data_IF_952885571210
#
_entry.id   IF_952885571210
#
_cell.length_a   1.000
_cell.length_b   1.000
_cell.length_c   1.000
_cell.angle_alpha   90.00
_cell.angle_beta   90.00
_cell.angle_gamma   90.00
#
_symmetry.space_group_name_H-M   'P 1'
#
loop_
_entity.id
_entity.type
_entity.pdbx_description
1 polymer ?
#
# COMPACT_ATOMS: atom_id res chain seq x y z
N UNK A 1 21.34 -8.57 11.62
CA UNK A 1 20.01 -8.29 10.60
C UNK A 1 20.90 -8.84 9.47
N UNK A 2 20.41 -10.03 8.71
CA UNK A 2 20.92 -10.52 7.75
C UNK A 2 21.19 -9.27 6.21
N UNK A 3 22.77 -9.46 5.34
CA UNK A 3 22.35 -8.82 4.12
C UNK A 3 21.02 -8.69 3.52
N UNK A 4 20.76 -9.75 3.06
CA UNK A 4 19.95 -9.64 2.04
C UNK A 4 18.66 -9.52 2.39
N UNK A 5 18.36 -9.69 3.94
CA UNK A 5 17.26 -9.09 4.68
C UNK A 5 17.01 -7.57 4.53
N UNK A 6 18.54 -6.95 4.27
CA UNK A 6 18.31 -5.31 4.17
C UNK A 6 17.73 -4.87 3.16
N UNK A 7 18.46 -5.51 1.59
CA UNK A 7 18.52 -5.31 0.55
C UNK A 7 16.70 -5.67 0.18
N UNK A 8 16.23 -6.97 0.86
CA UNK A 8 14.26 -6.48 0.54
C UNK A 8 14.24 -5.36 0.29
N UNK A 9 14.27 -5.30 1.42
CA UNK A 9 13.65 -4.50 2.37
C UNK A 9 13.59 -2.92 1.67
N UNK A 10 15.28 -2.86 1.16
CA UNK A 10 15.35 -1.62 0.49
C UNK A 10 14.87 -1.80 -0.92
N UNK A 11 15.08 -2.26 -1.98
CA UNK A 11 14.14 -2.58 -3.01
C UNK A 11 13.05 -2.84 -2.78
N UNK A 12 11.97 -2.80 -1.81
CA UNK A 12 10.51 -2.83 -1.50
C UNK A 12 10.62 -1.49 -1.40
N UNK A 13 11.68 -0.51 -0.55
CA UNK A 13 10.39 0.97 -0.54
C UNK A 13 11.09 1.59 -1.57
N UNK A 14 11.99 1.14 -2.32
CA UNK A 14 12.58 2.02 -3.49
C UNK A 14 11.61 1.98 -4.88
N UNK A 15 11.22 0.59 -4.57
CA UNK A 15 9.45 0.29 -5.66
C UNK A 15 8.70 0.74 -5.74
N UNK A 16 8.00 1.00 -4.50
CA UNK A 16 7.04 1.30 -3.61
C UNK A 16 7.25 2.89 -4.14
N UNK A 17 7.93 3.56 -3.36
CA UNK A 17 8.19 4.89 -4.05
C UNK A 17 8.04 5.43 -5.24
N UNK A 18 9.02 4.60 -6.00
CA UNK A 18 9.46 5.08 -7.14
C UNK A 18 7.99 4.93 -8.01
N UNK A 19 7.75 3.63 -7.67
CA UNK A 19 5.86 3.61 -9.03
C UNK A 19 5.03 4.77 -7.95
N UNK A 20 4.90 5.03 -6.95
CA UNK A 20 4.16 6.19 -6.48
C UNK A 20 4.55 7.41 -7.23
N UNK A 21 5.48 7.69 -7.41
CA UNK A 21 5.91 9.15 -8.34
C UNK A 21 5.55 9.12 -9.30
N UNK A 22 6.36 7.98 -9.99
CA UNK A 22 6.25 7.90 -11.70
C UNK A 22 4.92 8.34 -12.01
N UNK A 23 3.62 7.80 -11.68
CA UNK A 23 2.58 8.01 -11.78
C UNK A 23 1.98 8.87 -10.59
N UNK A 24 1.79 9.72 -10.11
CA UNK A 24 1.47 11.04 -9.27
C UNK A 24 1.00 11.42 -10.00
N UNK A 25 -0.16 11.81 -10.96
CA UNK A 25 -0.97 12.31 -11.02
C UNK A 25 -2.02 11.71 -10.98
N UNK A 26 -1.99 10.43 -11.49
CA UNK A 26 -3.07 9.42 -10.81
C UNK A 26 -3.29 9.07 -9.56
N UNK A 27 -1.83 8.76 -8.40
CA UNK A 27 -1.71 9.05 -7.28
C UNK A 27 -2.56 9.58 -6.70
N UNK A 28 -2.19 10.83 -6.44
CA UNK A 28 -2.56 11.81 -5.76
C UNK A 28 -3.70 13.24 -6.11
N UNK A 29 -4.44 12.20 -7.42
CA UNK A 29 -5.87 13.09 -8.03
C UNK A 29 -6.81 13.16 -6.90
N UNK A 30 -8.60 13.49 -7.46
CA UNK A 30 -9.53 13.10 -6.98
C UNK A 30 -10.12 11.69 -6.69
N UNK A 31 -9.68 10.63 -7.59
CA UNK A 31 -9.85 9.38 -7.62
C UNK A 31 -8.27 9.12 -7.74
N UNK A 32 -7.59 8.44 -6.40
CA UNK A 32 -6.37 8.05 -5.83
C UNK A 32 -6.15 6.67 -6.72
N UNK A 33 -5.12 6.52 -7.72
CA UNK A 33 -4.61 5.11 -8.21
C UNK A 33 -3.80 5.16 -7.66
N UNK A 34 -3.36 4.37 -6.32
CA UNK A 34 -1.96 4.35 -6.05
C UNK A 34 -1.50 2.44 -6.18
N UNK A 35 -0.99 2.31 -7.01
CA UNK A 35 -0.80 0.97 -7.87
C UNK A 35 0.59 0.56 -7.12
N UNK A 36 1.23 1.20 -6.73
CA UNK A 36 2.04 0.60 -5.90
C UNK A 36 1.77 -0.44 -4.16
N UNK A 37 0.36 0.09 -4.01
CA UNK A 37 -0.12 -0.73 -3.41
C UNK A 37 -0.63 -1.84 -3.33
N UNK A 38 -0.57 -2.21 -4.37
CA UNK A 38 -0.27 -4.06 -4.72
C UNK A 38 0.92 -4.92 -4.34
N UNK A 39 1.67 -3.81 -3.82
CA UNK A 39 2.84 -4.28 -3.30
C UNK A 39 2.49 -4.68 -1.61
N UNK A 40 1.53 -4.17 -0.80
CA UNK A 40 1.53 -4.84 -0.01
C UNK A 40 1.01 -5.92 0.40
N UNK A 41 0.48 -6.69 -0.63
CA UNK A 41 0.70 -8.27 -0.63
C UNK A 41 1.41 -9.00 -0.37
N UNK A 42 2.85 -8.75 -0.48
CA UNK A 42 4.35 -9.19 0.19
C UNK A 42 4.27 -9.23 1.10
N UNK A 43 3.78 -8.46 2.16
CA UNK A 43 3.09 -8.51 3.63
C UNK A 43 2.50 -9.62 3.48
N UNK A 44 1.54 -10.26 3.18
CA UNK A 44 0.96 -11.57 3.48
C UNK A 44 1.89 -12.75 2.92
N UNK A 45 2.60 -12.62 2.18
CA UNK A 45 3.85 -13.85 1.78
C UNK A 45 5.07 -13.95 2.90
N UNK A 46 5.38 -12.60 3.36
CA UNK A 46 6.53 -12.65 4.59
C UNK A 46 6.04 -11.48 5.10
N UNK A 47 6.70 -11.33 6.60
CA UNK A 47 6.25 -9.38 7.33
C UNK A 47 7.83 -9.16 7.46
N UNK A 48 8.59 -9.86 6.73
CA UNK A 48 10.05 -8.72 6.34
C UNK A 48 9.44 -7.74 5.29
N UNK A 49 8.70 -7.58 4.79
CA UNK A 49 8.29 -6.29 3.41
C UNK A 49 8.12 -5.37 4.19
N UNK A 50 7.20 -5.75 5.51
CA UNK A 50 6.73 -4.61 6.03
C UNK A 50 7.34 -3.50 6.32
N UNK A 51 8.59 -3.36 6.97
CA UNK A 51 9.30 -2.00 6.76
C UNK A 51 9.84 -1.15 5.66
N UNK A 52 9.91 -2.30 4.73
CA UNK A 52 10.47 -1.71 3.22
C UNK A 52 8.64 -0.92 2.93
N UNK A 53 7.38 -1.54 3.05
CA UNK A 53 6.38 -0.98 2.52
C UNK A 53 5.96 0.56 2.86
N UNK A 54 6.38 0.52 4.65
CA UNK A 54 5.73 1.18 5.50
C UNK A 54 6.50 3.01 4.78
N UNK A 55 8.44 2.50 4.60
CA UNK A 55 9.18 3.33 4.12
C UNK A 55 8.89 3.36 3.24
N UNK A 56 8.52 2.51 1.38
CA UNK A 56 8.15 3.51 1.17
C UNK A 56 6.79 4.09 0.52
N UNK A 57 6.11 3.93 1.67
CA UNK A 57 4.79 5.11 1.55
C UNK A 57 5.31 6.01 2.18
N UNK A 58 6.02 6.38 3.25
CA UNK A 58 6.51 7.25 4.16
C UNK A 58 7.47 8.33 2.79
N UNK A 59 8.47 7.59 2.17
CA UNK A 59 9.07 8.24 1.10
C UNK A 59 8.44 8.96 -0.26
N UNK A 60 7.38 8.66 -0.54
CA UNK A 60 6.21 8.97 -1.44
C UNK A 60 5.76 10.09 -0.94
N UNK A 61 4.80 10.06 -0.23
CA UNK A 61 3.93 11.17 0.80
C UNK A 61 4.92 11.98 0.78
N UNK A 62 6.24 12.33 1.50
CA UNK A 62 6.99 13.04 1.09
C UNK A 62 6.82 14.51 -0.20
N UNK A 63 6.30 13.75 -1.00
CA UNK A 63 6.45 14.48 -2.50
C UNK A 63 4.57 14.89 -2.71
N UNK A 64 3.84 14.37 -2.56
CA UNK A 64 2.49 14.27 -2.23
C UNK A 64 2.05 16.02 -2.18
N UNK A 65 1.04 16.61 -2.66
CA UNK A 65 0.42 18.13 -2.36
C UNK A 65 0.50 17.76 -0.43
N UNK A 66 0.02 17.38 -0.06
CA UNK A 66 -0.68 17.84 1.43
C UNK A 66 1.06 17.24 2.40
N UNK A 67 2.12 16.94 1.59
CA UNK A 67 3.38 17.03 2.46
C UNK A 67 3.36 16.05 3.58
N UNK A 68 3.79 16.62 4.98
CA UNK A 68 3.79 15.88 6.00
C UNK A 68 2.80 15.14 6.72
N UNK A 69 1.47 15.84 6.85
CA UNK A 69 0.65 15.48 7.05
C UNK A 69 0.30 14.00 6.46
N UNK A 70 0.13 13.41 4.94
CA UNK A 70 0.04 12.40 4.38
C UNK A 70 1.42 11.62 4.56
N UNK A 71 2.27 12.15 5.20
CA UNK A 71 3.24 11.43 5.85
C UNK A 71 2.70 10.39 6.42
N UNK A 72 2.46 11.05 8.14
CA UNK A 72 2.07 10.29 8.69
C UNK A 72 0.89 9.87 8.94
N UNK A 73 -0.09 10.37 8.24
CA UNK A 73 -1.71 9.28 7.86
C UNK A 73 -1.66 8.65 7.17
N UNK A 74 -1.03 8.87 6.06
CA UNK A 74 -0.98 7.74 4.89
C UNK A 74 0.27 6.26 5.39
N UNK A 75 1.29 7.08 6.05
CA UNK A 75 2.23 5.68 6.47
C UNK A 75 1.44 4.96 7.74
N UNK A 76 0.55 5.35 8.47
CA UNK A 76 0.08 5.16 9.38
C UNK A 76 -1.17 4.42 9.05
N UNK A 77 -1.95 4.11 8.09
CA UNK A 77 -2.64 3.52 7.55
C UNK A 77 -1.98 2.32 6.79
N UNK A 78 -0.90 3.14 6.02
CA UNK A 78 -0.05 1.63 5.47
C UNK A 78 0.16 0.58 6.39
N UNK A 79 0.71 1.01 7.57
CA UNK A 79 0.94 0.06 8.46
C UNK A 79 0.16 -0.30 9.24
N UNK A 80 -1.29 0.18 9.53
CA UNK A 80 -2.61 -0.97 10.07
C UNK A 80 -2.21 -2.16 8.62
N UNK A 81 -2.52 -1.69 7.69
CA UNK A 81 -3.02 -2.50 6.52
C UNK A 81 -1.99 -3.77 6.39
N UNK A 82 -0.60 -3.61 6.53
CA UNK A 82 0.07 -4.34 6.28
C UNK A 82 0.46 -5.14 7.17
N UNK A 83 0.05 -4.53 8.29
CA UNK A 83 0.53 -5.84 10.12
C UNK A 83 -0.83 -6.08 9.68
N UNK A 84 -2.16 -5.80 9.65
CA UNK A 84 -3.52 -6.90 9.33
C UNK A 84 -3.36 -8.19 8.36
N UNK A 85 -2.56 -7.42 7.16
CA UNK A 85 -2.37 -8.36 6.22
C UNK A 85 -1.55 -9.51 6.49
N UNK A 86 -0.73 -9.13 7.11
CA UNK A 86 0.60 -10.68 7.58
C UNK A 86 0.20 -11.73 8.70
N UNK A 87 -1.25 -10.76 9.29
CA UNK A 87 -1.79 -11.67 10.10
C UNK A 87 -3.10 -12.13 9.68
N UNK A 88 -3.50 -12.33 8.30
CA UNK A 88 -4.81 -12.96 7.67
C UNK A 88 -4.17 -13.91 6.58
N UNK A 89 -4.94 -15.31 6.72
CA UNK A 89 -4.99 -16.56 6.66
C UNK A 89 -5.81 -16.32 4.93
N UNK A 90 -6.48 -15.48 4.73
CA UNK A 90 -7.43 -15.38 3.61
C UNK A 90 -6.79 -14.47 2.74
N UNK A 91 -6.18 -14.62 1.52
CA UNK A 91 -6.05 -13.57 0.42
C UNK A 91 -7.01 -12.78 0.03
N UNK A 92 -8.13 -13.00 -0.31
CA UNK A 92 -9.07 -11.55 -0.59
C UNK A 92 -9.53 -11.31 0.72
N UNK A 93 -9.55 -11.54 1.83
CA UNK A 93 -9.29 -10.65 2.92
C UNK A 93 -8.35 -9.70 3.16
N UNK A 94 -7.31 -10.09 3.12
CA UNK A 94 -6.03 -9.46 3.19
C UNK A 94 -5.94 -8.45 2.00
N UNK A 95 -6.96 -8.38 0.75
CA UNK A 95 -6.71 -7.11 0.23
C UNK A 95 -7.69 -6.25 0.25
N UNK A 96 -8.87 -6.75 1.54
CA UNK A 96 -9.60 -5.74 1.74
C UNK A 96 -8.85 -4.46 2.76
N UNK A 97 -7.59 -5.25 3.71
CA UNK A 97 -7.08 -3.86 4.47
C UNK A 97 -7.22 -2.32 4.56
N UNK A 98 -6.25 -2.53 3.11
CA UNK A 98 -6.21 -1.29 2.50
C UNK A 98 -7.22 -0.19 1.84
N UNK A 99 -8.08 -0.90 1.80
CA UNK A 99 -9.55 -0.39 1.35
C UNK A 99 -10.51 0.08 2.47
N UNK A 100 -10.29 -0.81 3.55
CA UNK A 100 -10.68 -0.35 4.50
C UNK A 100 -10.12 0.85 5.57
N UNK A 101 -8.69 0.59 5.07
CA UNK A 101 -8.03 1.74 5.99
C UNK A 101 -7.91 3.14 5.32
N UNK A 102 -8.57 2.99 3.99
CA UNK A 102 -8.90 4.58 3.24
C UNK A 102 -9.67 5.78 4.43
N UNK A 103 -10.50 5.04 4.85
CA UNK A 103 -11.34 6.34 6.64
C UNK A 103 -10.39 7.51 6.83
N UNK A 104 -8.89 6.66 7.20
CA UNK A 104 -7.77 7.72 7.48
C UNK A 104 -7.44 9.03 6.47
N UNK A 105 -7.50 8.40 5.11
CA UNK A 105 -6.89 9.44 4.40
C UNK A 105 -8.03 10.31 3.83
N UNK A 106 -9.36 9.69 4.12
CA UNK A 106 -10.74 10.53 3.54
C UNK A 106 -10.84 11.42 5.12
N UNK A 107 -10.47 11.59 6.12
CA UNK A 107 -10.47 12.31 7.54
C UNK A 107 -9.64 13.48 7.34
N UNK A 108 -8.28 13.02 6.59
CA UNK A 108 -7.20 13.97 6.02
C UNK A 108 -8.03 15.00 5.11
N UNK A 109 -8.17 14.67 4.28
CA UNK A 109 -9.12 15.10 2.89
C UNK A 109 -10.06 16.39 3.55
N UNK A 110 -10.73 15.85 4.38
CA UNK A 110 -11.40 16.54 5.02
C UNK A 110 -10.64 17.40 5.94
N UNK A 111 -10.01 17.22 7.20
CA UNK A 111 -9.96 18.23 7.70
C UNK A 111 -8.50 19.29 7.03
N UNK A 112 -7.92 18.79 6.30
CA UNK A 112 -6.67 19.90 5.17
C UNK A 112 -7.11 20.41 4.39
N UNK A 113 -7.80 19.89 3.30
CA UNK A 113 -8.76 20.43 2.22
C UNK A 113 -9.78 20.61 2.90
N UNK A 114 -10.84 20.61 3.39
CA UNK A 114 -11.97 20.85 3.50
C UNK A 114 -13.44 20.19 2.37
N UNK A 115 -12.54 18.85 1.77
CA UNK A 115 -13.22 18.04 0.81
C UNK A 115 -14.52 17.50 1.81
N UNK A 116 -15.96 17.17 1.19
CA UNK A 116 -16.38 16.44 1.73
C UNK A 116 -16.19 14.61 2.39
N UNK A 117 -16.17 14.51 3.43
CA UNK A 117 -15.89 13.73 4.14
C UNK A 117 -16.14 12.12 3.08
N UNK A 118 -17.19 12.01 3.07
CA UNK A 118 -17.85 10.57 2.86
C UNK A 118 -18.03 10.21 1.29
N UNK A 119 -17.41 11.42 0.41
CA UNK A 119 -17.32 11.13 -1.24
C UNK A 119 -15.83 11.16 -1.18
N UNK A 120 -14.66 11.97 -0.36
CA UNK A 120 -13.98 11.86 -0.71
C UNK A 120 -13.04 10.20 -0.42
N UNK A 121 -13.75 9.72 0.89
CA UNK A 121 -13.37 8.54 1.37
C UNK A 121 -13.87 7.23 0.77
N UNK A 122 -15.04 7.62 0.27
CA UNK A 122 -15.77 6.75 -1.24
C UNK A 122 -14.82 6.70 -2.27
N UNK A 123 -14.08 8.10 -2.90
CA UNK A 123 -13.06 7.41 -4.16
C UNK A 123 -11.86 6.92 -3.52
N UNK A 124 -11.74 7.23 -2.98
CA UNK A 124 -9.68 6.75 -2.20
C UNK A 124 -10.13 5.38 -2.16
N UNK A 125 -11.48 4.62 -1.46
CA UNK A 125 -11.74 3.63 -1.03
C UNK A 125 -11.93 2.60 -2.36
N UNK A 126 -12.89 3.52 -3.54
CA UNK A 126 -12.60 3.13 -5.13
C UNK A 126 -11.04 2.15 -5.42
N UNK A 127 -10.36 3.47 -5.49
CA UNK A 127 -9.32 3.45 -5.93
C UNK A 127 -8.73 2.35 -5.69
N UNK A 128 -7.93 2.23 -4.06
CA UNK A 128 -8.04 0.95 -3.68
C UNK A 128 -8.33 -0.51 -3.73
N UNK A 129 -9.57 -0.33 -3.74
CA UNK A 129 -10.16 -1.74 -4.24
C UNK A 129 -10.46 -2.10 -5.74
N UNK A 130 -10.23 -1.13 -6.25
CA UNK A 130 -10.29 -1.38 -7.47
C UNK A 130 -8.30 -1.81 -8.29
N UNK A 131 -7.18 -1.08 -7.19
CA UNK A 131 -6.13 -1.64 -7.66
C UNK A 131 -5.49 -3.16 -6.73
N UNK A 132 -6.04 -2.74 -5.55
CA UNK A 132 -5.43 -4.51 -4.33
C UNK A 132 -6.81 -4.98 -4.77
N UNK A 133 -7.62 -5.02 -4.29
CA UNK A 133 -8.71 -6.06 -4.71
C UNK A 133 -9.15 -6.56 -6.11
N UNK A 134 -9.18 -5.56 -7.22
CA UNK A 134 -9.54 -6.22 -8.33
C UNK A 134 -8.24 -6.53 -9.54
N UNK A 135 -6.87 -6.01 -9.13
CA UNK A 135 -5.61 -6.31 -9.93
C UNK A 135 -5.09 -7.14 -8.82
N UNK A 136 -4.81 -7.01 -7.56
CA UNK A 136 -3.78 -7.24 -6.33
C UNK A 136 -3.65 -8.88 -6.17
N UNK A 137 -5.23 -8.94 -6.14
CA UNK A 137 -6.24 -10.33 -5.67
C UNK A 137 -5.79 -11.50 -6.95
N UNK A 138 -6.13 -11.16 -7.99
CA UNK A 138 -5.79 -12.14 -8.95
C UNK A 138 -4.27 -12.72 -9.68
N UNK A 139 -3.16 -10.80 -9.42
CA UNK A 139 -1.93 -11.18 -9.28
C UNK A 139 -1.30 -12.05 -8.59
N UNK A 140 -1.48 -11.90 -7.15
CA UNK A 140 -0.92 -12.78 -6.18
C UNK A 140 -1.36 -14.05 -6.06
N UNK A 141 -2.70 -14.33 -6.18
CA UNK A 141 -3.32 -15.95 -6.56
C UNK A 141 -2.50 -16.76 -7.31
N UNK A 142 -2.06 -16.32 -8.80
CA UNK A 142 -1.65 -16.81 -9.64
C UNK A 142 -0.02 -16.84 -9.29
N UNK A 143 0.66 -15.83 -8.61
CA UNK A 143 2.11 -16.02 -7.85
C UNK A 143 2.38 -17.25 -6.66
N UNK A 144 0.73 -17.17 -5.83
CA UNK A 144 1.27 -18.26 -4.75
C UNK A 144 1.24 -19.57 -5.45
N UNK A 145 0.54 -19.81 -6.49
CA UNK A 145 0.61 -21.20 -7.22
C UNK A 145 2.32 -21.50 -7.90
N UNK A 146 2.70 -20.70 -7.99
CA UNK A 146 4.36 -20.82 -8.47
C UNK A 146 5.31 -21.00 -7.14
N UNK A 147 5.77 -21.90 -7.20
CA UNK A 147 6.74 -22.29 -5.54
C UNK A 147 7.89 -21.63 -5.98
N UNK A 148 8.53 -21.74 -7.53
CA UNK A 148 9.48 -21.35 -7.51
C UNK A 148 9.59 -19.78 -6.88
N UNK A 149 8.42 -19.17 -7.66
CA UNK A 149 8.80 -17.65 -6.99
C UNK A 149 8.63 -17.44 -5.85
N UNK A 150 7.52 -17.96 -5.31
CA UNK A 150 7.81 -18.11 -3.91
C UNK A 150 8.90 -18.45 -2.62
N UNK A 151 9.87 -19.16 -3.64
CA UNK A 151 10.96 -19.68 -2.47
C UNK A 151 12.28 -18.32 -2.58
N UNK A 152 12.16 -17.88 -3.91
CA UNK A 152 12.54 -16.34 -3.71
C UNK A 152 11.79 -15.28 -2.64
N UNK A 153 10.84 -15.39 -2.53
CA UNK A 153 9.90 -14.20 -2.42
C UNK A 153 10.18 -14.58 -0.47
N UNK A 154 10.24 -15.40 0.03
CA UNK A 154 9.89 -16.11 1.48
C UNK A 154 11.56 -15.92 2.11
N UNK A 155 11.93 -15.57 3.31
CA UNK A 155 13.11 -15.46 3.47
C UNK A 155 13.29 -16.70 4.89
#
# INVERSE_FOLDING_TARGET
>A
MNLKKLIKIAITAALYAASTMAIAPLSYGAIQFRFSEVMTLLAYIDPIYIPGLVLGCALSNIYSPLGLIDVLVGTTATLISVYMISKTKNLFIATLWPTINCVFVGAELYFVLHQPFWISTLYVCLGEFVVVTCIGYPLFRLLLKRKDVLNVLKY
#
